data_IF_908399237716
#
_entry.id   IF_908399237716
#
_cell.length_a   1.000
_cell.length_b   1.000
_cell.length_c   1.000
_cell.angle_alpha   90.00
_cell.angle_beta   90.00
_cell.angle_gamma   90.00
#
_symmetry.space_group_name_H-M   'P 1'
#
loop_
_entity.id
_entity.type
_entity.pdbx_description
1 polymer ?
#
# COMPACT_ATOMS: atom_id res chain seq x y z
N UNK A 1 -2.21 14.65 23.44
CA UNK A 1 -1.60 13.77 22.26
C UNK A 1 -0.52 12.83 22.69
N UNK A 2 -0.90 11.73 22.82
CA UNK A 2 0.36 10.38 23.68
C UNK A 2 0.70 9.67 22.19
N UNK A 3 0.37 10.25 21.59
CA UNK A 3 0.92 9.56 19.35
C UNK A 3 0.35 10.18 18.64
N UNK A 4 0.84 9.50 17.32
CA UNK A 4 0.55 10.12 16.48
C UNK A 4 -0.87 9.69 15.74
N UNK A 5 -1.21 8.63 16.19
CA UNK A 5 -2.74 7.99 16.25
C UNK A 5 -3.79 8.33 16.84
N UNK A 6 -3.49 9.67 17.57
CA UNK A 6 -4.50 10.86 18.67
C UNK A 6 -4.68 11.84 17.69
N UNK A 7 -3.89 12.11 16.42
CA UNK A 7 -4.07 13.65 15.96
C UNK A 7 -4.63 13.29 14.32
N UNK A 8 -5.13 14.12 14.14
CA UNK A 8 -6.03 14.61 13.02
C UNK A 8 -5.50 15.92 12.25
N UNK A 9 -5.96 16.06 11.32
CA UNK A 9 -5.76 17.31 10.14
C UNK A 9 -5.84 18.54 11.24
N UNK A 10 -6.83 18.67 11.79
CA UNK A 10 -6.87 19.70 12.65
C UNK A 10 -5.67 20.00 12.85
N UNK A 11 -5.11 19.19 13.74
CA UNK A 11 -3.91 19.02 14.65
C UNK A 11 -3.05 19.21 14.12
N UNK A 12 -2.53 18.57 12.70
CA UNK A 12 -1.53 19.60 11.75
C UNK A 12 -1.56 20.38 11.09
N UNK A 13 -2.39 21.11 10.94
CA UNK A 13 -2.90 22.38 10.44
C UNK A 13 -2.47 23.56 11.50
N UNK A 14 -2.64 22.93 13.09
CA UNK A 14 -2.39 23.98 13.76
C UNK A 14 -0.68 24.19 14.54
N UNK A 15 -0.12 22.54 14.28
CA UNK A 15 1.11 22.21 14.40
C UNK A 15 1.86 22.97 13.20
N UNK A 16 1.66 23.37 11.64
CA UNK A 16 2.48 23.55 10.63
C UNK A 16 3.60 24.44 10.33
N UNK A 17 3.00 25.70 11.34
CA UNK A 17 4.45 26.50 11.38
C UNK A 17 5.25 26.38 12.64
N UNK A 18 5.15 24.88 13.44
CA UNK A 18 6.45 25.25 14.81
C UNK A 18 6.94 23.93 14.35
N UNK A 19 6.64 22.84 12.99
CA UNK A 19 7.24 21.68 12.96
C UNK A 19 7.96 22.23 11.42
N UNK A 20 8.90 21.06 11.19
CA UNK A 20 9.94 20.85 10.38
C UNK A 20 8.84 20.39 8.98
N UNK A 21 9.28 21.07 7.32
CA UNK A 21 8.67 20.34 6.64
C UNK A 21 8.66 19.20 6.30
N UNK A 22 9.48 18.25 6.66
CA UNK A 22 9.60 17.06 6.55
C UNK A 22 9.02 16.33 7.91
N UNK A 23 9.06 16.91 9.05
CA UNK A 23 7.71 15.92 10.01
C UNK A 23 6.64 16.15 9.62
N UNK A 24 6.13 17.77 9.15
CA UNK A 24 5.20 17.38 8.57
C UNK A 24 4.37 16.86 7.57
N UNK A 25 5.08 16.38 6.39
CA UNK A 25 5.16 15.13 5.29
C UNK A 25 4.80 13.84 6.10
N UNK A 26 5.76 13.57 7.49
CA UNK A 26 5.37 12.72 7.60
C UNK A 26 4.88 12.16 8.64
N UNK A 27 4.03 13.20 9.40
CA UNK A 27 2.62 13.38 10.08
C UNK A 27 1.81 13.12 9.36
N UNK A 28 1.16 14.06 8.23
CA UNK A 28 0.23 13.94 7.17
C UNK A 28 0.03 12.70 6.72
N UNK A 29 1.07 11.62 6.50
CA UNK A 29 1.13 10.56 6.08
C UNK A 29 0.26 9.51 6.83
N UNK A 30 1.06 9.55 8.31
CA UNK A 30 0.56 8.76 9.72
C UNK A 30 -1.38 9.02 9.92
N UNK A 31 -1.34 10.30 10.17
CA UNK A 31 -2.83 10.65 10.17
C UNK A 31 -3.61 10.25 8.98
N UNK A 32 -3.22 10.39 7.36
CA UNK A 32 -4.07 9.80 7.00
C UNK A 32 -4.04 8.47 6.39
N UNK A 33 -2.98 7.72 7.37
CA UNK A 33 -3.07 6.04 7.27
C UNK A 33 -3.65 5.71 8.32
N UNK A 34 -4.12 6.11 9.23
CA UNK A 34 -5.00 5.83 10.45
C UNK A 34 -6.31 5.40 9.55
N UNK A 35 -6.64 6.36 9.16
CA UNK A 35 -8.03 5.76 8.49
C UNK A 35 -8.32 4.59 7.97
N UNK A 36 -7.31 4.57 6.68
CA UNK A 36 -7.16 4.04 5.48
C UNK A 36 -7.78 2.67 6.17
N UNK A 37 -7.34 1.45 7.05
CA UNK A 37 -7.43 0.15 7.53
C UNK A 37 -9.09 0.28 7.70
N UNK A 38 -9.55 1.06 8.01
CA UNK A 38 -11.18 1.13 8.10
C UNK A 38 -11.96 1.33 6.77
N UNK A 39 -11.50 2.17 6.31
CA UNK A 39 -12.35 2.46 4.89
C UNK A 39 -11.97 1.30 3.84
N UNK A 40 -10.73 0.18 4.20
CA UNK A 40 -10.54 -0.73 2.96
C UNK A 40 -11.27 -2.02 4.09
N UNK A 41 -11.82 -1.63 4.85
CA UNK A 41 -12.59 -2.99 5.33
C UNK A 41 -13.84 -2.65 5.15
N UNK A 42 -14.52 -1.80 5.46
CA UNK A 42 -15.75 -1.20 4.72
C UNK A 42 -15.70 -1.04 3.08
N UNK A 43 -15.16 -0.91 2.26
CA UNK A 43 -14.67 -1.60 0.97
C UNK A 43 -14.89 -2.83 0.68
N UNK A 44 -14.38 -3.71 1.12
CA UNK A 44 -14.02 -4.91 1.46
C UNK A 44 -15.60 -5.35 1.32
N UNK A 45 -16.27 -5.16 2.74
CA UNK A 45 -17.48 -5.55 3.28
C UNK A 45 -18.66 -5.51 2.21
N UNK A 46 -18.29 -3.93 1.72
CA UNK A 46 -19.47 -3.69 0.86
C UNK A 46 -19.11 -4.16 -0.77
N UNK A 47 -18.53 -4.96 -1.01
CA UNK A 47 -17.88 -5.20 -2.13
C UNK A 47 -17.50 -4.54 -3.07
N UNK A 48 -17.00 -3.42 -3.21
CA UNK A 48 -16.50 -2.08 -3.95
C UNK A 48 -14.91 -2.42 -4.24
N UNK A 49 -14.80 -3.16 -4.46
CA UNK A 49 -13.24 -3.11 -5.24
C UNK A 49 -13.23 -1.98 -5.82
N UNK A 50 -13.06 -1.32 -6.14
CA UNK A 50 -12.71 -0.65 -7.16
C UNK A 50 -12.29 0.97 -5.77
N UNK A 51 -12.97 1.34 -4.96
CA UNK A 51 -12.70 1.70 -3.66
C UNK A 51 -12.03 1.13 -2.87
N UNK A 52 -11.40 0.16 -2.80
CA UNK A 52 -10.32 -0.79 -2.44
C UNK A 52 -9.03 -0.28 -3.07
N UNK A 53 -9.21 -0.70 -4.40
CA UNK A 53 -7.62 -0.30 -5.49
C UNK A 53 -7.94 0.93 -5.40
N UNK A 54 -7.99 2.14 -5.49
CA UNK A 54 -8.20 3.73 -4.79
C UNK A 54 -7.20 3.84 -3.46
N UNK A 55 -8.14 2.96 -2.50
CA UNK A 55 -7.20 3.37 -1.54
C UNK A 55 -5.84 2.60 -1.22
N UNK A 56 -5.17 1.25 -1.71
CA UNK A 56 -4.08 1.28 -1.89
C UNK A 56 -3.20 1.78 -2.74
N UNK A 57 -3.93 2.73 -4.11
CA UNK A 57 -2.78 3.68 -4.75
C UNK A 57 -2.35 4.69 -3.97
N UNK A 58 -3.61 5.16 -3.45
CA UNK A 58 -3.41 6.44 -2.29
C UNK A 58 -2.46 6.48 -1.22
N UNK A 59 -2.36 4.90 -0.51
CA UNK A 59 -1.53 4.68 0.33
C UNK A 59 0.10 4.91 -0.58
N UNK A 60 0.03 3.99 -0.95
CA UNK A 60 1.24 4.05 -2.37
C UNK A 60 1.94 5.58 -2.67
N UNK A 61 1.25 6.29 -2.91
CA UNK A 61 1.54 7.92 -3.10
C UNK A 61 1.80 8.52 -1.60
N UNK A 62 1.40 8.02 -0.89
CA UNK A 62 1.09 8.70 0.56
C UNK A 62 2.75 8.16 1.03
N UNK A 63 2.99 6.88 0.91
CA UNK A 63 4.54 6.20 1.16
C UNK A 63 5.61 6.61 0.78
N UNK A 64 5.48 7.21 -1.11
CA UNK A 64 6.26 7.57 -1.50
C UNK A 64 6.50 9.19 -1.63
N UNK A 65 5.35 9.92 -1.62
CA UNK A 65 5.51 11.45 -1.83
C UNK A 65 5.76 12.45 -0.40
N UNK A 66 5.17 11.51 1.07
CA UNK A 66 4.93 12.24 2.47
C UNK A 66 5.97 11.40 3.11
N UNK A 67 6.00 9.98 2.87
CA UNK A 67 6.66 9.21 4.14
C UNK A 67 8.21 9.33 3.32
N UNK A 68 8.36 8.88 1.89
CA UNK A 68 9.31 9.02 1.36
C UNK A 68 10.44 7.44 1.56
N UNK A 69 9.77 6.52 1.54
CA UNK A 69 9.62 4.99 2.10
C UNK A 69 9.89 4.28 0.60
N UNK A 70 8.92 4.55 0.01
CA UNK A 70 9.59 3.88 -1.91
C UNK A 70 10.63 4.13 -2.55
N UNK A 71 11.12 3.17 -2.98
CA UNK A 71 11.96 3.09 -4.60
C UNK A 71 11.66 3.24 -5.56
N UNK A 72 12.53 3.31 -6.45
CA UNK A 72 12.17 3.27 -7.96
C UNK A 72 11.78 1.76 -8.52
N UNK A 73 12.31 0.98 -8.02
CA UNK A 73 11.82 -0.39 -8.02
C UNK A 73 10.53 -1.17 -7.65
N UNK A 74 9.92 -0.58 -6.27
CA UNK A 74 8.92 -0.82 -5.97
C UNK A 74 7.61 0.42 -6.74
N UNK A 75 7.90 1.17 -6.77
CA UNK A 75 7.57 2.42 -7.77
C UNK A 75 6.86 1.62 -9.80
N UNK A 76 7.98 1.30 -9.85
CA UNK A 76 7.65 0.10 -10.92
C UNK A 76 7.36 -0.93 -11.11
N UNK A 77 7.32 -2.10 -10.14
CA UNK A 77 6.64 -2.94 -9.60
C UNK A 77 4.73 -2.35 -9.14
N UNK A 78 4.77 -1.46 -8.49
CA UNK A 78 2.95 -0.46 -8.79
C UNK A 78 2.68 -0.17 -10.16
N UNK A 79 3.74 0.62 -10.98
CA UNK A 79 2.86 0.71 -11.96
C UNK A 79 2.45 0.03 -12.98
N UNK A 80 3.20 -1.09 -13.23
CA UNK A 80 3.07 -2.39 -13.83
C UNK A 80 2.52 -3.48 -13.71
N UNK A 81 1.84 -3.14 -12.49
CA UNK A 81 0.53 -4.04 -12.07
C UNK A 81 -0.64 -3.00 -12.32
N UNK A 82 -0.90 -1.78 -12.20
CA UNK A 82 -1.61 -1.24 -12.39
C UNK A 82 -2.19 -0.86 -13.80
N UNK A 83 -0.50 -0.71 -14.27
CA UNK A 83 -1.44 -1.02 -15.67
C UNK A 83 -2.08 -2.18 -16.65
N UNK A 84 -2.16 -3.20 -15.99
CA UNK A 84 -2.30 -4.46 -15.87
C UNK A 84 -4.09 -4.27 -16.14
N UNK A 85 -5.09 -4.88 -16.92
CA UNK A 85 -5.99 -4.88 -17.11
C UNK A 85 -6.80 -6.14 -15.92
N UNK A 86 -7.76 -6.20 -15.23
CA UNK A 86 -8.22 -6.63 -13.79
C UNK A 86 -7.23 -6.23 -13.09
N UNK A 87 -6.09 -5.40 -12.60
CA UNK A 87 -5.46 -5.20 -11.51
C UNK A 87 -6.64 -3.22 -11.27
N UNK A 88 -6.80 -3.97 -9.90
CA UNK A 88 -7.62 -2.88 -9.50
C UNK A 88 -6.80 -1.46 -8.71
N UNK A 89 -5.41 -2.19 -8.16
CA UNK A 89 -4.97 -1.53 -7.24
C UNK A 89 -3.58 -2.01 -6.49
N UNK A 90 -2.30 -1.59 -6.74
CA UNK A 90 -1.61 -1.75 -6.15
C UNK A 90 -0.55 -0.96 -4.86
N UNK A 91 0.02 -1.76 -3.91
CA UNK A 91 0.74 -0.81 -3.34
C UNK A 91 1.76 -1.53 -2.58
N UNK A 92 3.10 -0.43 -1.97
CA UNK A 92 4.29 -1.26 -1.53
C UNK A 92 3.56 -1.92 -0.04
N UNK A 93 4.52 -3.07 0.41
CA UNK A 93 3.84 -3.58 1.65
C UNK A 93 5.57 -3.74 2.60
N UNK A 94 5.39 -3.75 4.02
CA UNK A 94 6.66 -3.66 4.25
C UNK A 94 7.18 -2.09 5.04
N UNK A 95 8.10 -2.09 5.59
CA UNK A 95 8.87 -0.97 5.77
C UNK A 95 9.24 0.01 4.81
N UNK A 96 9.20 -0.34 3.43
CA UNK A 96 9.64 0.40 2.24
C UNK A 96 11.30 0.14 2.21
N UNK A 97 12.24 1.20 1.32
CA UNK A 97 13.44 1.02 0.90
C UNK A 97 13.70 -0.13 0.37
N UNK A 98 12.94 -0.97 -0.49
CA UNK A 98 12.99 -2.58 -0.94
C UNK A 98 11.77 -2.87 -0.86
N UNK A 99 11.77 -4.45 -0.66
CA UNK A 99 11.07 -5.33 -0.54
C UNK A 99 9.85 -5.42 -1.32
N UNK A 100 8.59 -5.72 -1.24
CA UNK A 100 7.20 -6.54 -1.68
C UNK A 100 6.48 -5.04 -2.03
N UNK A 101 5.43 -5.32 -3.50
CA UNK A 101 4.23 -5.06 -3.27
C UNK A 101 2.97 -5.85 -3.69
N UNK A 102 1.97 -5.11 -3.17
CA UNK A 102 1.00 -6.36 -3.11
C UNK A 102 -0.23 -5.42 -3.95
N UNK A 103 -0.65 -6.09 -4.92
CA UNK A 103 -1.73 -5.91 -5.64
C UNK A 103 -3.31 -6.52 -5.82
N UNK A 104 -3.73 -5.50 -5.44
CA UNK A 104 -6.02 -6.64 -5.96
C UNK A 104 -6.23 -7.06 -7.47
N UNK A 105 -5.68 -7.97 -7.75
CA UNK A 105 -6.26 -8.63 -9.23
C UNK A 105 -7.29 -9.17 -9.18
N UNK A 106 -8.34 -9.21 -9.96
CA UNK A 106 -9.47 -10.15 -10.54
C UNK A 106 -8.67 -11.63 -10.92
N UNK A 107 -9.32 -12.64 -10.04
CA UNK A 107 -9.37 -14.07 -10.16
C UNK A 107 -8.82 -14.71 -11.68
N UNK A 108 -9.54 -14.13 -12.59
CA UNK A 108 -9.76 -14.74 -13.92
C UNK A 108 -8.13 -13.67 -14.64
N UNK A 109 -7.49 -12.79 -14.09
CA UNK A 109 -6.82 -12.06 -14.59
C UNK A 109 -5.27 -12.34 -14.04
N UNK A 110 -4.84 -13.13 -12.94
CA UNK A 110 -3.89 -13.35 -12.27
C UNK A 110 -2.46 -13.43 -12.68
N UNK A 111 -2.51 -14.54 -13.90
CA UNK A 111 -1.95 -14.98 -14.38
C UNK A 111 -1.12 -14.52 -15.66
N UNK A 112 -1.91 -13.45 -16.65
CA UNK A 112 -1.57 -12.97 -17.26
C UNK A 112 -0.91 -11.57 -16.82
N UNK A 113 -1.32 -11.00 -15.45
CA UNK A 113 -0.48 -10.05 -14.32
C UNK A 113 0.12 -10.30 -13.89
N UNK A 114 0.61 -11.45 -13.64
CA UNK A 114 1.99 -12.06 -13.05
C UNK A 114 2.77 -12.03 -13.96
N UNK A 115 2.99 -12.98 -14.97
CA UNK A 115 3.91 -12.97 -16.01
C UNK A 115 4.13 -11.52 -17.04
N UNK A 116 2.89 -10.52 -17.02
CA UNK A 116 2.99 -8.89 -17.83
C UNK A 116 4.03 -8.26 -16.87
N UNK A 117 3.82 -8.67 -15.33
CA UNK A 117 4.99 -7.69 -14.50
C UNK A 117 5.83 -8.43 -14.18
N UNK A 118 6.42 -9.49 -14.20
CA UNK A 118 7.54 -9.60 -13.99
C UNK A 118 8.33 -9.53 -15.24
N UNK A 119 7.76 -9.77 -17.05
CA UNK A 119 8.63 -9.34 -17.68
C UNK A 119 8.43 -8.30 -18.14
N UNK A 120 7.64 -6.96 -17.88
CA UNK A 120 8.17 -5.88 -17.72
C UNK A 120 8.67 -5.19 -16.40
N UNK A 121 9.01 -5.62 -15.46
CA UNK A 121 9.96 -5.13 -14.39
C UNK A 121 11.01 -5.80 -15.08
N UNK A 122 11.06 -7.01 -15.38
CA UNK A 122 13.21 -7.63 -16.11
C UNK A 122 13.39 -6.31 -17.09
N UNK A 123 12.74 -6.15 -18.09
CA UNK A 123 12.78 -5.19 -19.06
C UNK A 123 12.90 -3.45 -18.67
N UNK A 124 12.12 -3.32 -17.61
CA UNK A 124 12.58 -1.75 -16.88
C UNK A 124 13.64 -1.53 -16.26
N UNK A 125 14.01 -2.83 -15.47
CA UNK A 125 14.83 -1.99 -14.15
C UNK A 125 15.88 -3.19 -14.30
N UNK A 126 15.89 -4.64 -15.46
CA UNK A 126 17.30 -5.41 -15.64
C UNK A 126 17.57 -5.97 -15.21
N UNK A 127 16.64 -6.33 -14.17
CA UNK A 127 16.24 -7.26 -12.69
C UNK A 127 15.41 -8.11 -12.73
N UNK A 128 15.42 -9.45 -12.32
CA UNK A 128 14.55 -10.21 -12.68
C UNK A 128 13.45 -10.08 -10.49
N UNK A 129 12.14 -10.20 -10.80
CA UNK A 129 11.82 -10.43 -9.61
C UNK A 129 10.59 -11.53 -9.73
N UNK A 130 9.42 -11.48 -8.37
CA UNK A 130 9.04 -13.03 -8.80
C UNK A 130 7.57 -12.74 -8.41
N UNK A 131 6.47 -13.11 -9.00
CA UNK A 131 5.11 -12.79 -8.39
C UNK A 131 5.01 -14.25 -7.66
N UNK A 132 3.26 -14.39 -6.32
CA UNK A 132 2.90 -15.46 -6.16
C UNK A 132 1.35 -14.75 -5.69
N UNK A 133 1.18 -16.11 -5.81
CA UNK A 133 -0.83 -15.50 -5.10
C UNK A 133 -1.01 -15.76 -3.70
N UNK A 134 -1.71 -14.37 -3.13
CA UNK A 134 -1.87 -14.50 -1.12
C UNK A 134 -3.39 -15.01 -1.68
N UNK A 135 -4.33 -15.66 -0.84
CA UNK A 135 -5.24 -15.64 -0.34
C UNK A 135 -5.34 -15.10 1.12
N UNK A 136 -6.48 -13.90 0.87
CA UNK A 136 -6.35 -13.91 2.94
C UNK A 136 -7.11 -14.96 3.72
N UNK A 137 -6.29 -14.58 4.63
CA UNK A 137 -6.56 -16.04 5.95
C UNK A 137 -6.75 -15.41 7.49
N UNK A 138 -7.15 -16.43 8.08
CA UNK A 138 -7.53 -15.61 9.24
C UNK A 138 -6.33 -14.90 10.03
N UNK A 139 -6.81 -14.01 10.43
CA UNK A 139 -5.90 -13.02 11.43
C UNK A 139 -5.11 -13.11 12.48
N UNK A 140 -4.31 -12.84 12.92
CA UNK A 140 -3.85 -13.26 14.17
C UNK A 140 -4.15 -14.01 14.96
N UNK A 141 -4.37 -15.20 15.90
CA UNK A 141 -4.58 -15.69 16.88
C UNK A 141 -3.81 -16.25 17.92
N UNK A 142 -4.01 -16.60 19.27
CA UNK A 142 -3.59 -16.56 20.41
C UNK A 142 -3.45 -18.41 19.95
N UNK A 143 -2.69 -18.92 19.85
CA UNK A 143 -2.22 -20.49 19.62
C UNK A 143 -2.86 -20.89 21.47
N UNK A 144 -3.76 -21.74 21.48
CA UNK A 144 -3.55 -22.78 22.59
C UNK A 144 -2.89 -22.98 22.61
N UNK A 145 -1.88 -22.86 23.75
CA UNK A 145 -0.84 -24.39 24.05
C UNK A 145 -1.00 -25.62 24.56
N UNK A 146 -0.52 -26.68 23.73
CA UNK A 146 -1.39 -27.89 24.16
C UNK A 146 -0.72 -27.81 24.96
N UNK A 147 -1.68 -28.63 25.43
CA UNK A 147 -1.65 -29.38 27.16
C UNK A 147 -0.88 -30.72 27.27
#
# INVERSE_FOLDING_TARGET
MRALRDADDAMLVELAASISPVDFRRASHVVAENGRPAAMADAFASGDLARAGRLMMHSHASLRDLYEVSTPELDALVDLAVEQPGCTGARLTGAGFGGSVIALVEAGSVERVMSSVEAGYEQRMGRQTAAFVCQPSQGAFLAEAAS
#
